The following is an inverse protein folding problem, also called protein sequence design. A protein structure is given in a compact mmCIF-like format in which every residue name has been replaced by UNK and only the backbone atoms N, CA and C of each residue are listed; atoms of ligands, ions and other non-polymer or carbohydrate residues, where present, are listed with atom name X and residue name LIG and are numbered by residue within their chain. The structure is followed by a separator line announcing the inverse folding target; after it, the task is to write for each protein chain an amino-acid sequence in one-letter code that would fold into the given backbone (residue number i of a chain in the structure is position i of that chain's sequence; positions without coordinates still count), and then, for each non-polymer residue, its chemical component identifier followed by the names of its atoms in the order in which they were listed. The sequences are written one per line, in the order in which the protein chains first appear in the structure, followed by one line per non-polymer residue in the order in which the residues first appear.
data_IF_248862422988
#
_entry.id   IF_248862422988
#
_cell.length_a   1.000
_cell.length_b   1.000
_cell.length_c   1.000
_cell.angle_alpha   90.00
_cell.angle_beta   90.00
_cell.angle_gamma   90.00
#
_symmetry.space_group_name_H-M   'P 1'
#
loop_
_entity.id
_entity.type
_entity.pdbx_description
1 polymer ?
#
# COMPACT_ATOMS: atom_id res chain seq x y z
N UNK A 1 -15.84 26.64 6.54
CA UNK A 1 -14.86 26.08 5.26
C UNK A 1 -14.38 24.80 5.93
N UNK A 2 -15.44 23.61 5.69
CA UNK A 2 -15.59 22.47 6.86
C UNK A 2 -15.15 21.09 6.42
N UNK A 3 -14.91 20.21 7.14
CA UNK A 3 -14.50 19.02 6.61
C UNK A 3 -14.21 18.33 5.44
N UNK A 4 -14.84 19.27 4.57
CA UNK A 4 -14.57 18.24 2.72
C UNK A 4 -13.19 18.72 1.95
N UNK A 5 -12.58 19.90 2.63
CA UNK A 5 -11.46 20.76 2.53
C UNK A 5 -10.36 19.82 3.38
N UNK A 6 -10.59 19.04 4.59
CA UNK A 6 -9.56 18.71 5.22
C UNK A 6 -9.49 17.30 4.70
N UNK A 7 -10.86 16.45 4.20
CA UNK A 7 -10.81 15.12 3.44
C UNK A 7 -9.82 14.96 2.48
N UNK A 8 -10.15 16.22 1.34
CA UNK A 8 -9.38 15.96 0.30
C UNK A 8 -7.72 16.55 0.90
N UNK A 9 -7.67 17.12 1.79
CA UNK A 9 -6.20 17.41 1.81
C UNK A 9 -5.50 16.50 2.50
N UNK A 10 -6.21 15.17 3.21
CA UNK A 10 -5.46 13.90 3.64
C UNK A 10 -5.42 13.29 2.58
N UNK A 11 -6.79 13.33 1.79
CA UNK A 11 -6.10 12.32 0.65
C UNK A 11 -5.48 12.73 -0.44
N UNK A 12 -4.99 13.96 -0.34
CA UNK A 12 -3.78 14.09 -1.22
C UNK A 12 -2.53 14.35 -0.61
N UNK A 13 -2.54 14.07 0.35
CA UNK A 13 -1.41 13.64 1.48
C UNK A 13 -0.89 12.39 1.33
N UNK A 14 -1.92 11.70 1.69
CA UNK A 14 -1.76 10.06 1.61
C UNK A 14 -1.43 9.76 -0.29
N UNK A 15 -1.67 10.06 -1.16
CA UNK A 15 -1.05 10.26 -2.53
C UNK A 15 0.26 10.16 -2.61
N UNK A 16 0.04 11.61 -2.12
CA UNK A 16 2.06 12.07 -1.62
C UNK A 16 2.89 10.96 -1.26
N UNK A 17 1.99 10.37 -0.12
CA UNK A 17 3.23 9.15 0.32
C UNK A 17 2.73 7.99 -0.31
N UNK A 18 1.83 7.77 -1.12
CA UNK A 18 2.03 6.69 -2.19
C UNK A 18 2.79 6.55 -3.13
N UNK A 19 3.14 7.81 -3.78
CA UNK A 19 4.03 8.43 -5.00
C UNK A 19 5.44 8.26 -4.45
N UNK A 20 5.41 9.32 -3.25
CA UNK A 20 7.14 9.24 -2.64
C UNK A 20 7.68 8.27 -2.08
N UNK A 21 6.84 7.63 -1.09
CA UNK A 21 7.16 6.40 -0.70
C UNK A 21 6.91 5.20 -0.66
N UNK A 22 5.42 4.50 -0.47
CA UNK A 22 5.23 3.06 -0.71
C UNK A 22 5.54 2.36 -2.32
N UNK A 23 5.44 2.88 -3.31
CA UNK A 23 5.82 2.67 -4.49
C UNK A 23 6.51 2.61 -4.60
N UNK A 24 7.99 3.63 -4.73
CA UNK A 24 9.54 3.37 -4.59
C UNK A 24 9.87 2.61 -3.97
N UNK A 25 9.41 2.43 -2.74
CA UNK A 25 9.79 1.22 -1.64
C UNK A 25 9.75 -0.13 -2.16
N UNK A 26 8.44 -0.68 -2.32
CA UNK A 26 8.19 -1.70 -3.20
C UNK A 26 8.56 -1.96 -4.23
N UNK A 27 8.92 -0.79 -5.14
CA UNK A 27 9.52 -0.84 -6.38
C UNK A 27 10.58 -1.50 -6.11
N UNK A 28 11.57 -0.63 -5.56
CA UNK A 28 13.08 -1.27 -5.21
C UNK A 28 13.36 -2.67 -4.40
N UNK A 29 12.43 -2.59 -3.67
CA UNK A 29 12.64 -4.13 -2.80
C UNK A 29 12.37 -5.13 -3.83
N UNK A 30 11.67 -5.41 -4.82
CA UNK A 30 10.93 -6.41 -6.11
C UNK A 30 12.29 -6.30 -6.72
N UNK A 31 12.62 -4.79 -7.15
CA UNK A 31 14.19 -4.52 -8.70
C UNK A 31 15.39 -6.19 -8.02
N UNK A 32 15.84 -5.80 -6.21
CA UNK A 32 16.69 -5.71 -5.63
C UNK A 32 16.86 -7.57 -5.71
N UNK A 33 15.62 -8.08 -4.98
CA UNK A 33 14.96 -9.39 -5.28
C UNK A 33 14.86 -10.50 -6.42
N UNK A 34 14.66 -9.55 -7.29
CA UNK A 34 14.62 -10.15 -8.77
C UNK A 34 16.17 -10.37 -9.62
N UNK A 35 16.90 -9.75 -8.98
CA UNK A 35 18.18 -9.88 -9.58
C UNK A 35 18.68 -10.75 -9.63
N UNK A 36 19.79 -11.49 -11.35
CA UNK A 36 20.51 -12.49 -10.99
C UNK A 36 21.69 -12.53 -9.97
N UNK A 37 21.93 -11.37 -10.31
CA UNK A 37 23.37 -11.12 -8.79
C UNK A 37 22.78 -10.59 -7.91
N UNK A 38 23.05 -11.66 -6.67
CA UNK A 38 21.92 -10.90 -5.35
C UNK A 38 23.29 -9.90 -4.79
N UNK A 39 22.79 -8.56 -4.27
CA UNK A 39 23.20 -7.43 -3.66
C UNK A 39 22.13 -7.62 -1.72
N UNK A 40 23.16 -8.43 -1.03
CA UNK A 40 22.50 -8.81 0.35
C UNK A 40 22.12 -7.63 0.72
N UNK A 41 23.36 -6.54 1.01
CA UNK A 41 22.49 -5.32 1.41
C UNK A 41 21.63 -4.25 1.02
N UNK A 42 21.33 -4.05 -0.43
CA UNK A 42 20.39 -3.44 -1.10
C UNK A 42 19.39 -4.30 -0.81
N UNK A 43 18.90 -5.36 -0.88
CA UNK A 43 17.33 -6.14 -0.91
C UNK A 43 17.44 -6.13 0.82
N UNK A 44 18.51 -6.42 1.97
CA UNK A 44 17.73 -6.04 3.31
C UNK A 44 17.62 -5.05 3.54
N UNK A 45 18.59 -3.49 2.75
CA UNK A 45 17.70 -2.23 2.91
C UNK A 45 16.32 -2.09 1.95
N UNK A 46 16.15 -1.91 1.60
CA UNK A 46 14.70 -2.14 0.78
C UNK A 46 13.68 -2.81 1.22
N UNK A 47 13.81 -3.94 1.12
CA UNK A 47 12.87 -4.79 2.35
C UNK A 47 12.63 -4.07 3.05
N UNK A 48 13.43 -3.91 4.32
CA UNK A 48 12.86 -3.05 5.58
C UNK A 48 12.51 -1.70 5.33
N UNK A 49 12.84 -0.98 4.03
CA UNK A 49 12.02 0.43 3.80
C UNK A 49 10.70 -0.10 3.49
N UNK A 50 10.73 -1.06 2.42
CA UNK A 50 9.17 -1.32 2.01
C UNK A 50 8.21 -1.92 3.62
N UNK A 51 8.61 -2.81 3.89
CA UNK A 51 8.26 -3.21 5.38
C UNK A 51 7.75 -1.82 6.27
N UNK A 52 8.41 -1.11 6.48
CA UNK A 52 8.29 0.16 7.03
C UNK A 52 7.07 1.03 6.71
N UNK A 53 7.23 1.19 5.23
CA UNK A 53 5.77 2.13 4.52
C UNK A 53 4.64 0.99 4.86
N UNK A 54 4.90 -0.54 5.34
CA UNK A 54 3.50 -1.02 5.04
C UNK A 54 2.79 -0.99 6.66
N UNK A 55 4.12 -1.02 7.48
CA UNK A 55 3.95 -1.09 8.78
C UNK A 55 2.87 0.49 9.49
N UNK A 56 3.32 1.78 8.57
CA UNK A 56 2.84 3.46 8.58
C UNK A 56 1.20 2.87 8.17
N UNK A 57 1.12 2.43 6.84
CA UNK A 57 -0.30 1.61 6.68
C UNK A 57 -1.29 1.34 7.97
N UNK A 58 -0.44 -0.09 8.25
CA UNK A 58 -0.91 -1.18 9.48
C UNK A 58 -1.76 0.22 10.72
N UNK A 59 -0.56 1.04 11.14
CA UNK A 59 -0.79 1.51 12.24
C UNK A 59 -1.91 2.33 11.94
N UNK A 60 -1.95 3.46 10.25
CA UNK A 60 -3.30 4.44 10.08
C UNK A 60 -4.32 3.17 10.01
N UNK A 61 -4.71 2.47 9.50
CA UNK A 61 -5.66 1.93 9.48
C UNK A 61 -6.33 0.58 10.54
N UNK A 62 -5.68 0.75 11.29
CA UNK A 62 -5.66 -0.25 12.92
C UNK A 62 -6.90 1.08 13.71
N UNK A 63 -7.35 2.39 13.14
CA UNK A 63 -7.52 3.23 13.90
C UNK A 63 -8.70 3.84 12.94
N UNK A 64 -8.39 3.46 11.67
CA UNK A 64 -9.63 4.11 10.61
C UNK A 64 -9.63 3.23 9.67
N UNK A 65 -11.43 3.22 8.54
CA UNK A 65 -11.60 2.45 8.26
C UNK A 65 -10.57 2.67 6.61
N UNK A 66 -10.59 4.08 5.88
CA UNK A 66 -9.93 4.39 4.89
C UNK A 66 -9.06 5.21 5.28
N UNK A 67 -7.84 5.57 4.43
CA UNK A 67 -6.82 6.03 4.58
C UNK A 67 -6.85 7.59 5.26
N UNK A 68 -8.17 8.07 4.18
CA UNK A 68 -8.28 9.77 4.42
C UNK A 68 -9.27 9.96 5.57
N UNK A 69 -9.82 8.95 6.52
CA UNK A 69 -10.60 8.87 7.72
C UNK A 69 -11.66 9.04 7.84
N UNK A 70 -12.34 9.56 6.32
CA UNK A 70 -14.03 9.51 5.75
C UNK A 70 -14.43 8.35 4.96
N UNK A 71 -13.79 8.31 3.46
CA UNK A 71 -14.34 7.33 2.87
C UNK A 71 -13.59 6.60 1.97
N UNK A 72 -13.60 5.69 1.54
CA UNK A 72 -12.89 5.16 0.49
C UNK A 72 -13.06 6.23 -0.53
N UNK A 73 -11.19 6.29 -1.38
CA UNK A 73 -10.85 7.29 -1.78
C UNK A 73 -10.00 7.04 -3.00
N UNK A 74 -9.44 7.87 -4.01
CA UNK A 74 -8.31 7.40 -4.82
C UNK A 74 -7.20 7.27 -4.30
N UNK A 75 -6.58 7.96 -2.77
CA UNK A 75 -5.45 7.12 -1.79
C UNK A 75 -5.43 5.63 -1.82
N UNK A 76 -6.50 5.49 -1.32
CA UNK A 76 -6.74 3.76 -1.18
C UNK A 76 -6.44 2.71 -2.56
N UNK A 77 -7.32 3.23 -3.48
CA UNK A 77 -6.95 2.88 -4.78
C UNK A 77 -5.44 2.97 -5.20
N UNK A 78 -4.75 4.22 -4.74
CA UNK A 78 -3.48 4.17 -5.71
C UNK A 78 -2.64 3.47 -4.69
N UNK A 79 -2.90 2.78 -3.28
CA UNK A 79 -1.80 2.30 -1.82
C UNK A 79 -2.36 0.54 -2.59
N UNK A 80 -4.04 0.25 -2.99
CA UNK A 80 -4.19 -0.99 -3.12
C UNK A 80 -3.51 -2.46 -3.89
N UNK A 81 -2.66 -1.68 -5.04
CA UNK A 81 -2.68 -2.61 -5.87
C UNK A 81 -0.90 -2.97 -5.15
N UNK A 82 -0.39 -1.96 -4.51
CA UNK A 82 1.06 -2.37 -4.12
C UNK A 82 1.00 -3.34 -3.03
N UNK A 83 -0.23 -2.75 -2.22
CA UNK A 83 -0.12 -3.98 -0.52
C UNK A 83 -0.69 -5.25 -1.20
N UNK A 84 -1.55 -5.52 -1.96
CA UNK A 84 -1.63 -6.63 -2.54
C UNK A 84 -1.04 -7.76 -3.53
N UNK A 85 -0.02 -6.89 -3.80
CA UNK A 85 0.78 -7.87 -4.42
C UNK A 85 2.55 -7.76 -3.63
N UNK A 86 1.79 -7.61 -1.39
CA UNK A 86 2.86 -6.98 -0.82
C UNK A 86 4.36 -8.51 -0.83
N UNK A 87 4.02 -9.52 -1.25
CA UNK A 87 4.95 -10.67 -1.95
C UNK A 87 5.96 -10.33 -3.05
N UNK A 88 5.74 -9.21 -3.91
CA UNK A 88 6.35 -8.96 -4.77
C UNK A 88 7.91 -8.09 -4.15
N UNK A 89 7.67 -7.43 -2.94
CA UNK A 89 8.71 -6.84 -2.35
C UNK A 89 9.42 -7.92 -1.40
N UNK A 90 8.92 -9.29 -1.10
CA UNK A 90 9.04 -9.92 -0.17
C UNK A 90 8.47 -9.25 1.15
N UNK A 91 7.60 -9.50 1.21
CA UNK A 91 6.26 -8.51 2.40
C UNK A 91 5.50 -9.68 2.82
N UNK A 92 5.11 -10.59 3.93
CA UNK A 92 3.94 -11.23 3.98
C UNK A 92 3.07 -10.19 4.39
N UNK A 93 1.60 -10.23 3.87
CA UNK A 93 0.53 -9.68 4.68
C UNK A 93 -0.19 -10.09 5.57
N UNK A 94 0.07 -11.13 6.03
CA UNK A 94 -0.13 -11.31 7.39
C UNK A 94 0.22 -11.19 8.76
N UNK A 95 1.06 -10.31 8.64
CA UNK A 95 1.37 -9.92 9.28
C UNK A 95 1.59 -8.53 9.77
N UNK A 96 0.23 -8.01 8.95
CA UNK A 96 -0.09 -6.56 9.35
C UNK A 96 -1.98 -6.73 9.07
N UNK A 97 -2.46 -6.94 10.35
CA UNK A 97 -3.66 -7.34 10.20
C UNK A 97 -4.67 -6.24 9.69
N UNK A 98 -4.36 -5.25 10.10
CA UNK A 98 -5.66 -4.07 9.67
C UNK A 98 -5.18 -3.70 8.25
N UNK A 99 -4.07 -3.93 7.73
CA UNK A 99 -3.65 -3.95 6.59
C UNK A 99 -4.43 -4.98 5.66
N UNK A 100 -4.62 -5.98 6.35
CA UNK A 100 -4.68 -6.92 5.56
C UNK A 100 -6.11 -7.32 5.61
N UNK A 101 -7.16 -6.66 6.66
CA UNK A 101 -8.81 -6.23 6.48
C UNK A 101 -8.83 -5.66 5.26
N UNK A 102 -8.38 -4.00 5.23
CA UNK A 102 -8.37 -3.38 4.73
C UNK A 102 -8.31 -3.80 3.20
N UNK A 103 -7.40 -4.36 3.02
CA UNK A 103 -7.28 -4.80 1.16
C UNK A 103 -8.26 -5.70 1.00
N UNK A 104 -8.84 -6.65 1.98
CA UNK A 104 -9.69 -7.42 1.65
C UNK A 104 -10.92 -7.17 1.28
N UNK A 105 -11.31 -5.71 2.11
CA UNK A 105 -12.73 -4.99 1.57
C UNK A 105 -12.17 -4.36 0.12
N UNK A 106 -11.34 -3.96 -0.31
CA UNK A 106 -11.29 -3.80 -1.43
C UNK A 106 -11.70 -4.50 -2.60
N UNK A 107 -10.87 -5.19 -1.56
CA UNK A 107 -11.04 -6.63 -3.19
C UNK A 107 -12.53 -7.43 -3.30
N UNK A 108 -13.33 -7.48 -2.44
CA UNK A 108 -14.47 -7.30 -2.68
C UNK A 108 -16.03 -6.15 -3.15
N UNK A 109 -14.87 -5.09 -3.77
CA UNK A 109 -15.64 -4.03 -4.89
C UNK A 109 -15.44 -4.64 -6.21
N UNK A 110 -17.10 -4.64 -6.35
CA UNK A 110 -17.54 -5.44 -7.93
C UNK A 110 -16.13 -4.78 -9.16
N UNK A 111 -15.71 -2.99 -8.59
CA UNK A 111 -15.66 -2.70 -9.56
C UNK A 111 -13.88 -3.21 -9.30
N UNK A 112 -13.21 -3.34 -7.93
CA UNK A 112 -11.94 -3.74 -7.86
C UNK A 112 -12.12 -5.55 -8.88
N UNK A 113 -13.03 -6.39 -8.37
CA UNK A 113 -12.69 -8.04 -8.78
C UNK A 113 -13.28 -7.65 -10.22
N UNK A 114 -13.79 -6.50 -11.14
CA UNK A 114 -13.84 -6.77 -12.70
C UNK A 114 -12.32 -6.53 -13.15
N UNK A 115 -11.74 -5.27 -12.55
CA UNK A 115 -10.32 -4.77 -12.81
C UNK A 115 -9.48 -5.97 -12.45
N UNK A 116 -9.07 -6.49 -11.47
CA UNK A 116 -8.08 -7.82 -10.90
C UNK A 116 -8.32 -8.85 -12.03
N UNK A 117 -9.92 -8.88 -12.73
CA UNK A 117 -9.76 -10.27 -13.62
C UNK A 117 -9.40 -9.95 -14.96
N UNK A 118 -8.90 -9.02 -15.47
CA UNK A 118 -8.47 -8.64 -16.46
C UNK A 118 -6.48 -8.87 -16.65
N UNK A 119 -6.08 -8.95 -15.61
CA UNK A 119 -4.67 -9.57 -15.22
C UNK A 119 -4.51 -10.83 -14.66
N UNK A 120 -5.44 -11.68 -14.67
CA UNK A 120 -5.37 -13.04 -14.09
C UNK A 120 -5.71 -13.76 -16.04
#
# INVERSE_FOLDING_TARGET
MGKAHQARADTLAWLLLQVSGLGPAMGNAGHFLSMRTPDPYATGRFQGEARRQLQLLEQRLSQVEWLNSEAYSIADIAHFGWVRNAGYAGQDLDEFPALSEWAGRISRHDATSRALARFD
#
